data_IF_491021917598
#
_entry.id   IF_491021917598
#
_cell.length_a   1.000
_cell.length_b   1.000
_cell.length_c   1.000
_cell.angle_alpha   90.00
_cell.angle_beta   90.00
_cell.angle_gamma   90.00
#
_symmetry.space_group_name_H-M   'P 1'
#
loop_
_entity.id
_entity.type
_entity.pdbx_description
1 polymer ?
#
# COMPACT_ATOMS: atom_id res chain seq x y z
N UNK A 1 -21.93 19.99 -18.88
CA UNK A 1 -21.79 18.58 -18.67
C UNK A 1 -20.62 17.97 -19.88
N UNK A 2 -21.05 18.19 -20.92
CA UNK A 2 -20.88 18.10 -22.13
C UNK A 2 -19.38 18.61 -22.46
N UNK A 3 -19.10 19.78 -21.84
CA UNK A 3 -17.32 20.32 -22.35
C UNK A 3 -16.67 19.42 -20.78
N UNK A 4 -17.32 19.12 -19.82
CA UNK A 4 -16.35 18.61 -19.33
C UNK A 4 -16.25 16.73 -19.55
N UNK A 5 -16.77 16.17 -20.35
CA UNK A 5 -16.71 14.84 -20.96
C UNK A 5 -16.04 15.25 -22.00
N UNK A 6 -15.99 16.27 -22.80
CA UNK A 6 -14.89 16.30 -23.76
C UNK A 6 -13.22 16.62 -23.61
N UNK A 7 -13.17 17.51 -22.38
CA UNK A 7 -12.30 17.80 -21.87
C UNK A 7 -11.32 16.97 -21.25
N UNK A 8 -11.74 15.82 -20.08
CA UNK A 8 -11.27 15.26 -19.22
C UNK A 8 -11.33 13.85 -19.55
N UNK A 9 -10.28 13.37 -20.24
CA UNK A 9 -9.90 11.76 -21.16
C UNK A 9 -11.09 10.76 -19.92
N UNK A 10 -10.80 9.64 -20.20
CA UNK A 10 -10.96 8.85 -19.52
C UNK A 10 -10.28 8.03 -18.65
N UNK A 11 -9.70 8.10 -17.42
CA UNK A 11 -8.35 7.30 -17.09
C UNK A 11 -8.39 6.01 -17.37
N UNK A 12 -7.06 5.96 -17.95
CA UNK A 12 -6.56 4.07 -18.19
C UNK A 12 -6.71 3.64 -17.31
N UNK A 13 -7.43 2.83 -17.14
CA UNK A 13 -7.26 1.09 -16.31
C UNK A 13 -6.04 -0.03 -16.23
N UNK A 14 -5.40 0.24 -15.05
CA UNK A 14 -4.38 -0.73 -15.10
C UNK A 14 -4.93 -2.37 -15.23
N UNK A 15 -5.50 -2.76 -16.43
CA UNK A 15 -6.32 -4.12 -16.23
C UNK A 15 -5.66 -5.15 -16.55
N UNK A 16 -4.57 -4.84 -17.60
CA UNK A 16 -3.87 -5.83 -17.85
C UNK A 16 -2.52 -6.48 -16.73
N UNK A 17 -2.60 -5.62 -15.54
CA UNK A 17 -1.78 -5.64 -14.95
C UNK A 17 -2.13 -7.10 -13.96
N UNK A 18 -1.58 -8.05 -12.95
CA UNK A 18 -1.46 -8.75 -12.18
C UNK A 18 -2.53 -7.93 -10.88
N UNK A 19 -3.40 -8.59 -10.81
CA UNK A 19 -4.29 -8.02 -9.35
C UNK A 19 -3.53 -7.44 -8.20
N UNK A 20 -4.13 -6.46 -7.43
CA UNK A 20 -3.53 -6.10 -6.30
C UNK A 20 -4.82 -5.09 -6.03
N UNK A 21 -5.21 -5.55 -4.45
CA UNK A 21 -6.26 -4.64 -3.79
C UNK A 21 -5.56 -4.56 -2.33
N UNK A 22 -5.34 -3.04 -2.13
CA UNK A 22 -4.88 -2.88 -0.30
C UNK A 22 -5.90 -3.34 0.28
N UNK A 23 -6.48 -3.67 1.41
CA UNK A 23 -7.44 -3.94 2.61
C UNK A 23 -7.11 -2.66 3.52
N UNK A 24 -8.49 -2.36 2.73
CA UNK A 24 -8.75 -0.78 3.56
C UNK A 24 -9.61 -0.92 5.11
N UNK A 25 -10.91 -2.20 5.25
CA UNK A 25 -11.70 -2.79 5.97
C UNK A 25 -11.80 -4.03 6.14
N UNK A 26 -12.10 -4.68 6.89
CA UNK A 26 -12.44 -5.93 7.68
C UNK A 26 -13.30 -6.32 8.02
N UNK A 27 -14.88 -6.78 8.02
CA UNK A 27 -15.67 -7.64 8.48
C UNK A 27 -16.29 -8.91 8.24
N UNK A 28 -17.28 -9.09 8.92
CA UNK A 28 -17.78 -10.68 9.00
C UNK A 28 -19.38 -10.23 8.41
N UNK A 29 -19.77 -11.12 7.56
CA UNK A 29 -21.58 -11.30 7.47
C UNK A 29 -21.92 -12.82 7.72
N UNK A 30 -22.52 -12.92 8.45
CA UNK A 30 -23.32 -14.35 9.35
C UNK A 30 -23.75 -14.60 8.02
N UNK A 31 -23.33 -16.57 8.18
CA UNK A 31 -23.46 -16.93 7.29
C UNK A 31 -23.28 -17.07 5.59
N UNK A 32 -22.12 -16.05 5.62
CA UNK A 32 -21.34 -15.84 3.79
C UNK A 32 -19.81 -15.68 4.45
N UNK A 33 -19.26 -15.51 5.62
CA UNK A 33 -17.94 -15.16 5.80
C UNK A 33 -16.78 -13.87 5.98
N UNK A 34 -15.96 -14.04 6.04
CA UNK A 34 -14.92 -12.57 6.30
C UNK A 34 -15.05 -12.01 5.02
N UNK A 35 -14.91 -10.49 5.17
CA UNK A 35 -15.51 -9.49 3.81
C UNK A 35 -14.23 -8.59 3.75
N UNK A 36 -13.46 -8.63 3.13
CA UNK A 36 -12.53 -7.21 2.71
C UNK A 36 -12.98 -6.63 1.82
N UNK A 37 -12.49 -5.09 2.01
CA UNK A 37 -13.06 -3.91 1.35
C UNK A 37 -12.04 -3.19 1.05
N UNK A 38 -11.50 -2.80 -0.10
CA UNK A 38 -10.65 -1.63 -0.76
C UNK A 38 -10.83 -1.44 -2.20
N UNK A 39 -9.74 -0.78 -2.55
CA UNK A 39 -10.01 -0.18 -4.27
C UNK A 39 -9.10 -0.93 -5.19
N UNK A 40 -9.73 -1.35 -5.73
CA UNK A 40 -9.07 -2.50 -6.90
C UNK A 40 -7.61 -1.72 -7.28
N UNK A 41 -6.40 -1.56 -7.46
CA UNK A 41 -5.12 -0.49 -7.26
C UNK A 41 -4.78 -0.71 -8.98
N UNK A 42 -4.68 -2.11 -9.16
CA UNK A 42 -4.85 -2.87 -10.69
C UNK A 42 -5.08 -4.41 -11.10
N UNK A 43 -4.93 -5.00 -12.12
CA UNK A 43 -5.55 -5.89 -12.61
C UNK A 43 -7.10 -6.24 -12.56
N UNK A 44 -7.81 -7.55 -12.40
CA UNK A 44 -8.88 -7.80 -12.56
C UNK A 44 -8.92 -8.73 -11.64
N UNK A 45 -10.02 -9.44 -10.55
CA UNK A 45 -10.56 -10.24 -9.60
C UNK A 45 -11.53 -10.86 -10.23
N UNK A 46 -11.83 -11.90 -10.19
CA UNK A 46 -13.37 -13.03 -10.64
C UNK A 46 -13.40 -13.55 -9.00
N UNK A 47 -14.75 -13.86 -9.44
CA UNK A 47 -15.18 -14.97 -8.31
C UNK A 47 -14.61 -16.04 -8.65
N UNK A 48 -14.45 -17.19 -7.46
CA UNK A 48 -13.41 -18.18 -8.20
C UNK A 48 -12.14 -18.22 -8.01
N UNK A 49 -11.26 -16.99 -8.11
CA UNK A 49 -10.17 -16.98 -7.79
C UNK A 49 -9.12 -17.67 -6.54
N UNK A 50 -7.75 -17.89 -6.58
CA UNK A 50 -7.69 -17.68 -5.58
C UNK A 50 -6.40 -16.71 -5.34
N UNK A 51 -6.39 -15.55 -4.34
CA UNK A 51 -5.32 -14.63 -4.62
C UNK A 51 -4.48 -14.66 -3.24
N UNK A 52 -3.47 -14.21 -2.79
CA UNK A 52 -2.78 -13.97 -1.86
C UNK A 52 -2.91 -13.21 -1.04
N UNK A 53 -2.90 -13.13 0.18
CA UNK A 53 -3.38 -12.05 1.63
C UNK A 53 -1.52 -12.06 1.78
N UNK A 54 -0.86 -10.78 1.61
CA UNK A 54 0.25 -10.56 1.74
C UNK A 54 0.55 -9.24 2.50
N UNK A 55 1.83 -9.06 3.57
CA UNK A 55 2.37 -8.38 4.10
C UNK A 55 1.44 -8.65 5.61
N UNK A 56 2.45 -8.00 6.76
CA UNK A 56 2.21 -7.87 8.30
C UNK A 56 2.81 -9.25 9.00
N UNK A 57 2.88 -9.99 7.92
CA UNK A 57 3.57 -11.16 8.56
C UNK A 57 4.70 -11.64 7.46
N UNK A 58 5.60 -12.58 7.26
CA UNK A 58 6.45 -13.03 6.29
C UNK A 58 5.70 -13.72 5.51
N UNK A 59 4.96 -14.88 5.97
CA UNK A 59 4.80 -15.78 5.19
C UNK A 59 3.00 -15.28 5.02
N UNK A 60 2.90 -15.49 3.15
CA UNK A 60 1.83 -14.78 2.29
C UNK A 60 0.63 -15.72 2.56
N UNK A 61 -0.65 -16.18 2.34
CA UNK A 61 -1.71 -16.71 2.82
C UNK A 61 -2.09 -16.91 1.22
N UNK A 62 -2.81 -18.28 0.63
CA UNK A 62 -3.85 -17.99 -0.13
C UNK A 62 -5.53 -18.25 0.69
N UNK A 63 -6.12 -17.70 -0.50
CA UNK A 63 -7.41 -17.20 0.10
C UNK A 63 -8.34 -17.19 -1.25
N UNK A 64 -9.43 -17.82 -0.91
CA UNK A 64 -10.16 -17.82 -2.64
C UNK A 64 -11.16 -16.95 -2.40
N UNK A 65 -11.93 -16.12 -3.67
CA UNK A 65 -12.39 -14.75 -3.98
C UNK A 65 -14.10 -15.74 -3.81
N UNK A 66 -14.91 -16.01 -2.88
CA UNK A 66 -16.68 -16.26 -2.98
C UNK A 66 -16.96 -15.38 -3.62
N UNK A 67 -17.30 -13.88 -3.79
CA UNK A 67 -17.95 -12.97 -4.29
C UNK A 67 -17.38 -11.93 -4.42
N UNK A 68 -17.93 -10.98 -5.56
CA UNK A 68 -17.63 -9.67 -5.44
C UNK A 68 -18.48 -8.56 -5.48
N UNK A 69 -18.82 -7.51 -4.22
CA UNK A 69 -19.93 -6.99 -4.37
C UNK A 69 -19.12 -5.42 -4.50
N UNK A 70 -19.68 -4.86 -5.15
CA UNK A 70 -20.41 -3.29 -5.27
C UNK A 70 -21.50 -2.22 -5.41
N UNK A 71 -21.69 -1.73 -4.56
CA UNK A 71 -22.96 -0.86 -4.21
C UNK A 71 -24.14 -1.52 -4.02
N UNK A 72 -23.89 -2.83 -3.03
CA UNK A 72 -24.81 -4.02 -2.94
C UNK A 72 -24.93 -4.37 -4.11
N UNK A 73 -24.43 -4.62 -5.35
CA UNK A 73 -24.65 -5.15 -6.57
C UNK A 73 -23.53 -6.38 -6.19
N UNK A 74 -23.95 -7.90 -6.30
CA UNK A 74 -22.80 -8.70 -6.55
C UNK A 74 -22.62 -8.95 -8.30
N UNK A 75 -20.97 -9.39 -8.31
CA UNK A 75 -20.76 -9.12 -9.02
C UNK A 75 -19.88 -10.30 -9.70
N UNK A 76 -19.49 -10.50 -10.99
CA UNK A 76 -18.68 -11.63 -11.92
C UNK A 76 -17.03 -11.44 -11.52
N UNK A 77 -16.65 -9.97 -11.99
CA UNK A 77 -15.43 -9.81 -11.91
C UNK A 77 -15.30 -8.01 -10.83
N UNK A 78 -14.46 -7.92 -10.49
CA UNK A 78 -14.10 -5.95 -10.83
C UNK A 78 -12.53 -5.85 -11.33
N UNK A 79 -12.13 -4.58 -11.04
CA UNK A 79 -11.14 -4.39 -12.34
C UNK A 79 -10.75 -3.07 -11.62
N UNK A 80 -8.87 -2.52 -11.85
CA UNK A 80 -8.51 -1.47 -11.87
C UNK A 80 -9.65 0.02 -11.05
N UNK A 81 -9.82 0.19 -10.14
CA UNK A 81 -9.89 2.22 -10.06
C UNK A 81 -11.74 1.72 -9.26
N UNK A 82 -12.04 -0.16 -9.31
CA UNK A 82 -13.33 -0.38 -8.73
C UNK A 82 -12.92 -0.27 -7.16
N UNK A 83 -14.07 -0.06 -6.60
CA UNK A 83 -14.11 0.23 -5.12
C UNK A 83 -14.77 -0.84 -4.68
N UNK A 84 -14.49 -1.98 -4.08
CA UNK A 84 -15.43 -3.42 -3.58
C UNK A 84 -15.06 -4.20 -2.17
N UNK A 85 -16.58 -4.64 -2.17
CA UNK A 85 -16.21 -5.80 -1.17
C UNK A 85 -15.76 -7.06 -1.67
N UNK A 86 -14.47 -8.02 -1.18
CA UNK A 86 -14.30 -9.14 -1.46
C UNK A 86 -14.81 -10.20 -0.53
N UNK A 87 -15.71 -11.30 -1.04
CA UNK A 87 -15.59 -12.25 -0.25
C UNK A 87 -14.56 -12.78 0.45
N UNK A 88 -14.40 -13.71 1.04
CA UNK A 88 -13.05 -14.62 1.33
C UNK A 88 -13.03 -15.96 2.19
N UNK A 89 -13.23 -16.92 1.58
CA UNK A 89 -12.96 -18.57 2.27
C UNK A 89 -11.60 -18.29 2.08
N UNK A 90 -11.10 -19.25 3.69
CA UNK A 90 -9.87 -19.62 4.12
C UNK A 90 -9.39 -18.61 4.59
N UNK A 91 -9.90 -17.43 5.16
CA UNK A 91 -9.38 -16.32 6.23
C UNK A 91 -10.49 -16.26 7.42
N UNK A 92 -10.44 -16.06 8.60
CA UNK A 92 -11.11 -15.52 9.52
C UNK A 92 -10.98 -14.03 9.80
N UNK A 93 -11.42 -13.34 10.40
CA UNK A 93 -11.79 -12.19 10.04
C UNK A 93 -10.59 -11.24 11.49
N UNK A 94 -10.27 -12.19 12.43
CA UNK A 94 -9.22 -11.91 13.00
C UNK A 94 -7.54 -12.34 12.52
N UNK A 95 -7.72 -13.04 11.39
CA UNK A 95 -6.47 -13.32 10.08
C UNK A 95 -6.40 -12.24 9.69
N UNK A 96 -7.05 -11.17 9.06
CA UNK A 96 -6.92 -10.31 8.24
C UNK A 96 -6.83 -9.03 8.70
N UNK A 97 -5.89 -8.05 8.45
CA UNK A 97 -6.22 -6.35 8.90
C UNK A 97 -5.74 -5.75 7.83
N UNK A 98 -6.18 -4.11 8.13
CA UNK A 98 -6.18 -3.55 7.34
C UNK A 98 -4.50 -3.26 6.96
N UNK A 99 -4.10 -2.46 5.71
CA UNK A 99 -2.17 -2.66 5.51
C UNK A 99 -1.99 -4.20 4.93
N UNK A 100 -2.82 -5.40 4.94
CA UNK A 100 -2.29 -6.16 3.63
C UNK A 100 -2.91 -5.52 2.50
N UNK A 101 -2.55 -6.62 1.89
CA UNK A 101 -2.96 -6.49 0.39
C UNK A 101 -3.87 -8.08 -0.03
N UNK A 102 -4.68 -8.14 -0.71
CA UNK A 102 -5.03 -9.04 -1.60
C UNK A 102 -4.14 -8.99 -3.21
N UNK A 103 -3.22 -10.19 -3.70
CA UNK A 103 -2.69 -9.96 -4.59
C UNK A 103 -3.07 -11.08 -5.65
N UNK A 104 -2.30 -11.34 -6.88
CA UNK A 104 -2.27 -12.39 -7.74
C UNK A 104 -1.17 -12.72 -7.21
N UNK A 105 -1.72 -14.55 -7.29
CA UNK A 105 -0.19 -15.61 -6.40
C UNK A 105 0.84 -15.21 -6.87
N UNK A 106 2.14 -15.09 -6.22
CA UNK A 106 3.34 -14.86 -6.69
C UNK A 106 3.30 -13.34 -7.13
N UNK A 107 2.90 -12.22 -7.57
CA UNK A 107 3.19 -11.16 -7.72
C UNK A 107 3.49 -10.30 -7.12
N UNK A 108 3.57 -10.44 -5.58
CA UNK A 108 4.30 -9.34 -4.50
C UNK A 108 4.67 -10.08 -3.26
N UNK A 109 5.61 -9.33 -2.68
CA UNK A 109 5.78 -10.13 -1.32
C UNK A 109 6.15 -9.08 -0.30
N UNK A 110 6.06 -9.63 1.25
CA UNK A 110 5.99 -8.51 2.47
C UNK A 110 7.86 -8.23 1.86
N UNK A 111 8.51 -6.97 3.22
CA UNK A 111 9.69 -6.84 2.68
C UNK A 111 9.77 -5.76 4.45
N UNK A 112 10.98 -5.85 4.23
CA UNK A 112 11.34 -5.05 5.87
C UNK A 112 12.47 -4.34 5.25
N UNK A 113 13.28 -4.09 4.62
CA UNK A 113 14.61 -3.25 4.21
C UNK A 113 14.29 -3.22 2.54
N UNK A 114 14.51 -1.91 2.61
CA UNK A 114 14.93 -1.45 0.93
C UNK A 114 15.42 -0.06 0.86
N UNK A 115 16.01 0.58 -0.48
CA UNK A 115 16.45 1.71 -0.83
C UNK A 115 15.11 2.85 -0.99
N UNK A 116 15.42 4.31 -0.86
CA UNK A 116 14.12 4.78 -1.30
C UNK A 116 15.05 6.27 -2.11
N UNK A 117 14.12 7.24 -2.63
CA UNK A 117 14.49 8.30 -3.02
C UNK A 117 13.07 9.58 -2.32
N UNK A 118 13.86 10.74 -1.47
CA UNK A 118 12.73 10.86 -0.40
C UNK A 118 12.94 11.90 -0.78
N UNK A 119 11.89 13.71 -1.14
CA UNK A 119 11.57 14.46 -0.93
C UNK A 119 11.30 14.98 0.37
N UNK A 120 12.25 15.45 1.36
CA UNK A 120 11.80 16.14 2.72
C UNK A 120 11.24 17.56 2.95
N UNK A 121 10.07 18.15 2.94
CA UNK A 121 9.10 18.65 3.28
C UNK A 121 9.91 20.21 3.78
N UNK A 122 9.54 21.03 3.04
CA UNK A 122 9.84 22.36 4.39
C UNK A 122 9.10 23.05 5.41
N UNK A 123 9.46 23.24 6.31
CA UNK A 123 8.89 23.92 7.51
C UNK A 123 7.43 24.72 6.38
N UNK A 124 8.05 25.44 5.68
CA UNK A 124 6.77 26.22 5.00
C UNK A 124 6.04 25.04 3.82
N UNK A 125 6.26 24.19 3.45
CA UNK A 125 5.33 23.12 2.98
C UNK A 125 4.62 22.08 4.15
N UNK A 126 4.73 22.71 5.69
CA UNK A 126 4.07 22.24 6.72
C UNK A 126 4.91 20.83 7.48
N UNK A 127 5.97 20.75 6.74
CA UNK A 127 7.67 19.90 7.07
C UNK A 127 8.09 20.08 8.42
N UNK A 128 9.37 19.72 8.70
CA UNK A 128 10.36 19.90 9.73
C UNK A 128 10.81 21.28 9.42
N UNK A 129 11.26 21.67 10.55
CA UNK A 129 12.36 22.84 10.72
C UNK A 129 13.26 22.79 11.56
N UNK A 130 13.70 20.93 11.48
CA UNK A 130 14.96 21.01 12.47
C UNK A 130 15.52 19.69 10.99
N UNK A 131 16.96 19.38 11.13
CA UNK A 131 17.21 18.23 10.06
C UNK A 131 17.27 16.84 10.97
N UNK A 132 16.91 15.24 10.16
CA UNK A 132 17.55 14.74 11.24
C UNK A 132 18.49 13.85 10.64
N UNK A 133 19.22 12.96 11.86
CA UNK A 133 20.32 12.30 11.71
C UNK A 133 19.81 10.97 11.35
N UNK A 134 21.14 10.40 11.32
CA UNK A 134 21.44 8.93 10.80
C UNK A 134 20.10 8.18 12.62
N UNK A 135 19.39 6.74 11.87
CA UNK A 135 18.70 6.44 13.00
C UNK A 135 17.41 7.03 13.15
N UNK A 136 17.18 8.00 12.40
CA UNK A 136 15.79 8.89 12.61
C UNK A 136 14.64 7.68 12.70
N UNK A 137 13.59 7.85 13.80
CA UNK A 137 12.42 6.49 13.61
C UNK A 137 11.29 7.22 13.45
N UNK A 138 10.65 7.69 12.30
CA UNK A 138 9.51 8.16 12.01
C UNK A 138 8.55 7.00 11.59
N UNK A 139 7.10 7.50 11.23
CA UNK A 139 6.02 6.49 10.76
C UNK A 139 6.11 6.78 9.05
N UNK A 140 6.13 5.46 8.26
CA UNK A 140 6.32 5.44 7.10
C UNK A 140 4.56 4.44 6.54
N UNK A 141 4.08 5.68 5.80
CA UNK A 141 2.85 5.33 5.41
C UNK A 141 2.99 4.30 3.93
N UNK A 142 2.44 3.37 4.24
CA UNK A 142 2.38 2.51 2.65
C UNK A 142 0.61 2.20 2.23
N UNK A 143 0.01 2.90 1.42
CA UNK A 143 -1.51 2.43 0.93
C UNK A 143 -1.97 2.79 2.01
N UNK A 144 -2.58 1.49 2.80
CA UNK A 144 -3.72 1.80 3.92
C UNK A 144 -3.34 1.87 4.89
N UNK A 145 -1.94 1.68 5.43
CA UNK A 145 -1.14 0.97 7.17
C UNK A 145 -0.22 2.26 7.01
N UNK A 146 0.27 2.52 8.48
CA UNK A 146 1.69 3.20 8.84
C UNK A 146 2.58 1.70 9.38
N UNK A 147 3.73 2.20 9.48
CA UNK A 147 4.53 1.50 10.46
C UNK A 147 5.84 2.04 10.38
N UNK A 148 6.68 1.53 11.82
CA UNK A 148 7.49 2.73 12.27
C UNK A 148 9.06 1.71 11.30
N UNK A 149 10.10 2.90 11.02
CA UNK A 149 11.08 2.03 10.45
C UNK A 149 12.10 3.57 11.01
N UNK A 150 13.29 2.47 10.47
CA UNK A 150 14.74 3.14 10.99
C UNK A 150 15.08 3.53 9.42
N UNK A 151 15.75 4.81 9.94
CA UNK A 151 16.42 5.80 8.85
C UNK A 151 17.94 5.25 8.57
N UNK A 152 18.66 4.67 7.84
CA UNK A 152 19.77 4.49 7.11
C UNK A 152 20.29 5.12 6.30
N UNK A 153 21.19 6.57 6.85
CA UNK A 153 21.49 7.55 5.71
C UNK A 153 22.97 7.16 4.89
N UNK A 154 23.47 7.36 3.81
CA UNK A 154 24.16 6.51 3.09
C UNK A 154 25.34 7.38 3.79
N UNK A 155 27.03 6.48 3.10
CA UNK A 155 27.96 6.80 4.03
C UNK A 155 28.53 8.26 3.40
N UNK A 156 29.06 9.05 4.90
CA UNK A 156 29.56 10.27 4.42
C UNK A 156 28.16 11.56 4.73
N UNK A 157 26.77 11.33 4.94
CA UNK A 157 25.82 11.76 4.89
C UNK A 157 25.54 11.99 6.72
N UNK A 158 25.90 12.58 7.44
CA UNK A 158 25.52 13.19 8.29
C UNK A 158 24.15 13.70 9.33
N UNK A 159 23.93 14.16 8.47
CA UNK A 159 22.22 14.52 8.35
C UNK A 159 21.36 15.04 7.14
N UNK A 160 20.13 14.79 7.21
CA UNK A 160 19.39 15.58 6.08
C UNK A 160 18.45 16.84 6.41
N UNK A 161 18.68 17.87 5.46
CA UNK A 161 18.11 18.89 5.88
C UNK A 161 16.62 18.93 4.97
N UNK A 162 15.77 19.85 6.00
CA UNK A 162 14.32 20.08 5.03
C UNK A 162 14.07 21.23 4.07
N UNK A 163 13.94 20.07 2.85
CA UNK A 163 13.97 20.74 1.13
C UNK A 163 14.91 20.09 0.61
N UNK A 164 15.52 19.05 1.08
CA UNK A 164 16.86 18.48 0.84
C UNK A 164 15.96 16.82 -0.29
N UNK A 165 16.60 16.32 -1.69
CA UNK A 165 16.10 15.32 -1.80
C UNK A 165 17.18 14.20 -1.64
N UNK A 166 17.24 13.28 -0.76
CA UNK A 166 18.02 12.83 -0.31
C UNK A 166 17.70 10.88 -0.11
N UNK A 167 18.47 10.06 -0.43
CA UNK A 167 18.66 8.67 -0.63
C UNK A 167 18.93 8.18 0.45
N UNK A 168 18.19 6.72 1.41
CA UNK A 168 18.39 6.38 2.32
C UNK A 168 17.64 4.87 1.87
N UNK A 169 18.62 3.90 2.50
CA UNK A 169 17.45 2.30 3.42
C UNK A 169 17.01 2.75 4.37
N UNK A 170 15.81 2.41 4.18
CA UNK A 170 14.46 2.30 5.41
C UNK A 170 14.29 0.80 5.83
N UNK A 171 14.85 0.40 7.21
CA UNK A 171 14.28 -0.59 7.76
C UNK A 171 13.41 -0.60 8.56
N UNK A 172 11.88 -1.61 8.04
CA UNK A 172 10.61 -1.23 8.87
C UNK A 172 10.82 -1.98 10.38
N UNK A 173 10.00 -2.03 11.10
CA UNK A 173 9.75 -3.26 12.16
C UNK A 173 8.82 -4.29 11.92
N UNK A 174 8.01 -3.73 11.02
CA UNK A 174 6.62 -5.09 10.35
C UNK A 174 7.24 -5.33 8.90
N UNK A 175 7.07 -6.51 8.49
CA UNK A 175 6.87 -6.33 6.74
C UNK A 175 5.50 -6.10 6.32
N UNK A 176 5.91 -5.36 4.95
CA UNK A 176 4.92 -4.67 4.30
C UNK A 176 4.60 -5.23 2.75
N UNK A 177 3.88 -5.51 2.17
CA UNK A 177 3.77 -5.64 1.12
C UNK A 177 4.35 -4.35 0.36
N UNK A 178 5.58 -4.61 -0.33
CA UNK A 178 6.38 -3.71 -1.02
C UNK A 178 7.05 -4.13 -2.16
N UNK A 179 7.11 -3.23 -3.54
CA UNK A 179 7.87 -3.68 -4.69
C UNK A 179 8.21 -2.10 -5.28
N UNK A 180 9.00 -1.95 -6.36
CA UNK A 180 10.00 -1.16 -6.55
C UNK A 180 8.77 -0.23 -7.77
N UNK A 181 9.10 1.46 -7.33
CA UNK A 181 8.35 2.42 -7.60
C UNK A 181 7.23 2.90 -6.34
N UNK A 182 6.53 1.55 -5.49
CA UNK A 182 5.97 2.25 -4.70
C UNK A 182 6.01 3.98 -3.92
N UNK A 183 5.35 4.27 -4.12
CA UNK A 183 5.54 5.66 -2.97
C UNK A 183 4.80 5.85 -1.75
N UNK A 184 5.54 6.27 -0.64
CA UNK A 184 5.04 6.23 1.04
C UNK A 184 5.10 7.82 1.06
N UNK A 185 4.52 8.48 2.39
CA UNK A 185 4.53 9.46 2.96
C UNK A 185 5.49 8.95 4.07
N UNK A 186 6.15 10.32 4.49
CA UNK A 186 6.97 9.87 5.96
C UNK A 186 6.06 10.70 6.93
N UNK A 187 5.56 10.51 8.17
CA UNK A 187 4.87 11.37 9.29
C UNK A 187 5.82 10.97 10.50
N UNK A 188 5.52 12.20 11.38
CA UNK A 188 5.78 12.55 12.51
C UNK A 188 4.82 13.12 13.09
N UNK A 189 4.41 12.58 14.33
CA UNK A 189 3.31 13.24 15.16
C UNK A 189 2.26 13.85 14.25
N UNK A 190 1.87 12.61 13.41
CA UNK A 190 0.47 13.51 12.51
C UNK A 190 0.65 14.71 11.41
N UNK A 191 2.13 14.89 11.39
CA UNK A 191 2.41 15.70 10.35
C UNK A 191 3.36 14.52 9.08
N UNK A 192 2.88 15.24 7.86
CA UNK A 192 3.82 14.75 6.94
C UNK A 192 4.90 15.72 6.58
N UNK A 193 6.06 14.78 7.09
CA UNK A 193 7.56 15.57 6.66
C UNK A 193 8.36 15.15 5.59
N UNK A 194 7.87 14.37 4.73
CA UNK A 194 8.51 13.59 3.89
C UNK A 194 7.80 12.69 2.55
N UNK A 195 8.27 12.52 1.56
CA UNK A 195 7.43 11.88 0.64
C UNK A 195 8.94 10.97 -0.27
N UNK A 196 8.26 9.96 -0.50
CA UNK A 196 9.37 8.89 -1.24
C UNK A 196 9.19 7.35 -2.21
N UNK A 197 9.89 7.66 -3.05
CA UNK A 197 9.87 6.33 -3.59
C UNK A 197 10.81 5.47 -3.62
N UNK A 198 10.24 4.12 -3.54
CA UNK A 198 10.91 2.72 -3.27
C UNK A 198 11.90 2.79 -4.55
N UNK A 199 13.27 2.67 -4.35
CA UNK A 199 14.18 2.23 -5.63
C UNK A 199 14.56 1.07 -6.00
N UNK A 200 14.85 0.16 -4.78
CA UNK A 200 15.26 -1.02 -4.78
C UNK A 200 15.21 -1.72 -3.27
N UNK A 201 14.58 -3.18 -3.43
CA UNK A 201 14.25 -4.09 -2.38
C UNK A 201 15.47 -4.58 -1.79
N UNK A 202 15.81 -4.86 -0.78
CA UNK A 202 16.96 -5.28 -0.04
C UNK A 202 16.36 -6.71 0.34
N UNK A 203 15.51 -6.65 1.56
CA UNK A 203 15.27 -8.28 2.48
C UNK A 203 13.71 -7.57 2.35
#
# INVERSE_FOLDING_TARGET
MEEVDEWIPTPERATDQPFLMPVEDVFTITGRGTVATGRVERGTVKVGDTVELVGLTDQPRDVVVTGVEMFRKLLDQAEAGDNIGVLLRGVQRDEIERGQVLAAPKTIKAHTKFKSEVYVLTKEEGGRHTPFFNGYRPQFYFRTTDVTGNIELEEGVEMVMPGDNARFTIELITPIAIEKGLKFAIREGGRTVGAGVVTEIIE
#
